data_IF_308958843929
#
_entry.id   IF_308958843929
#
_cell.length_a   1.000
_cell.length_b   1.000
_cell.length_c   1.000
_cell.angle_alpha   90.00
_cell.angle_beta   90.00
_cell.angle_gamma   90.00
#
_symmetry.space_group_name_H-M   'P 1'
#
loop_
_entity.id
_entity.type
_entity.pdbx_description
1 polymer ?
#
# COMPACT_ATOMS: atom_id res chain seq x y z
N UNK A 1 -1.50 14.29 3.39
CA UNK A 1 -1.50 13.17 2.46
C UNK A 1 -0.25 12.35 2.34
N UNK A 2 0.25 11.37 2.34
CA UNK A 2 1.85 11.03 2.63
C UNK A 2 1.71 10.05 1.07
N UNK A 3 2.90 10.30 0.48
CA UNK A 3 3.24 9.65 -0.94
C UNK A 3 4.08 8.42 -0.49
N UNK A 4 3.80 7.33 -0.83
CA UNK A 4 3.98 5.80 -0.53
C UNK A 4 4.97 5.20 -1.65
N UNK A 5 6.08 4.77 -1.99
CA UNK A 5 6.31 4.17 -3.07
C UNK A 5 6.01 2.13 -2.70
N UNK A 6 5.76 1.66 -3.52
CA UNK A 6 5.89 0.40 -3.87
C UNK A 6 6.81 -0.58 -4.39
N UNK A 7 7.57 -0.92 -3.43
CA UNK A 7 8.62 -1.46 -4.04
C UNK A 7 8.78 -3.17 -3.89
N UNK A 8 8.09 -3.73 -4.77
CA UNK A 8 7.48 -5.06 -4.74
C UNK A 8 8.92 -5.90 -4.78
N UNK A 9 9.98 -5.51 -5.37
CA UNK A 9 11.42 -6.95 -5.11
C UNK A 9 10.77 -8.13 -6.02
N UNK A 10 11.76 -8.87 -5.47
CA UNK A 10 11.59 -10.06 -6.47
C UNK A 10 10.91 -11.05 -5.63
N UNK A 11 10.90 -12.52 -6.14
CA UNK A 11 10.08 -13.47 -5.74
C UNK A 11 8.43 -13.42 -5.87
N UNK A 12 7.73 -13.63 -4.57
CA UNK A 12 6.81 -13.18 -4.00
C UNK A 12 6.26 -12.05 -3.60
N UNK A 13 7.22 -10.90 -3.59
CA UNK A 13 7.00 -9.70 -2.99
C UNK A 13 5.90 -8.81 -3.63
N UNK A 14 5.76 -9.56 -4.95
CA UNK A 14 4.39 -8.45 -6.13
C UNK A 14 3.56 -8.84 -4.90
N UNK A 15 3.07 -9.99 -4.41
CA UNK A 15 1.84 -10.63 -4.24
C UNK A 15 1.58 -10.03 -2.74
N UNK A 16 2.64 -10.30 -1.97
CA UNK A 16 2.55 -9.68 -0.30
C UNK A 16 2.51 -8.18 -0.09
N UNK A 17 3.18 -7.34 -0.85
CA UNK A 17 2.60 -6.18 -1.05
C UNK A 17 1.37 -5.85 -1.76
N UNK A 18 0.79 -6.07 -2.92
CA UNK A 18 -0.61 -5.91 -2.93
C UNK A 18 -1.38 -6.63 -2.26
N UNK A 19 -1.89 -7.49 -1.03
CA UNK A 19 -2.23 -7.72 -0.25
C UNK A 19 -2.00 -6.45 0.96
N UNK A 20 -0.74 -6.18 1.49
CA UNK A 20 -0.74 -5.34 2.21
C UNK A 20 -1.16 -4.18 1.76
N UNK A 21 -1.35 -3.41 0.67
CA UNK A 21 -2.03 -2.06 0.31
C UNK A 21 -3.04 -2.37 0.54
N UNK A 22 -4.05 -3.19 0.19
CA UNK A 22 -5.57 -3.86 0.43
C UNK A 22 -5.68 -3.42 2.10
N UNK A 23 -5.08 -3.76 3.02
CA UNK A 23 -5.30 -3.80 4.33
C UNK A 23 -5.06 -2.14 4.48
N UNK A 24 -3.86 -1.69 4.10
CA UNK A 24 -3.63 0.08 4.25
C UNK A 24 -4.73 0.91 3.78
N UNK A 25 -5.57 0.15 2.71
CA UNK A 25 -6.32 1.21 2.31
C UNK A 25 -7.63 0.91 2.99
N UNK A 26 -7.79 0.01 3.58
CA UNK A 26 -9.17 -0.37 4.20
C UNK A 26 -8.70 0.65 5.67
N UNK A 27 -7.81 0.78 6.18
CA UNK A 27 -7.04 1.24 7.41
C UNK A 27 -6.99 2.82 7.78
N UNK A 28 -6.71 2.88 6.29
CA UNK A 28 -6.48 4.27 5.86
C UNK A 28 -7.97 5.41 5.90
N UNK A 29 -9.06 4.46 5.36
CA UNK A 29 -10.76 4.88 5.27
C UNK A 29 -11.15 4.81 6.82
N UNK A 30 -10.65 4.17 7.70
CA UNK A 30 -11.18 4.10 8.93
C UNK A 30 -10.64 5.52 9.59
N UNK A 31 -9.38 5.74 9.35
CA UNK A 31 -8.41 6.68 10.19
C UNK A 31 -8.82 8.26 9.53
N UNK A 32 -9.38 8.28 8.00
CA UNK A 32 -9.30 8.94 7.49
C UNK A 32 -8.02 9.82 6.68
N UNK A 33 -7.16 9.00 6.84
CA UNK A 33 -5.62 9.22 6.23
C UNK A 33 -5.72 9.18 4.76
N UNK A 34 -4.95 9.92 3.93
CA UNK A 34 -4.73 10.23 2.39
C UNK A 34 -3.68 9.31 2.09
N UNK A 35 -3.99 8.76 1.35
CA UNK A 35 -2.14 7.80 0.45
C UNK A 35 -2.12 8.12 -0.91
N UNK A 36 -1.38 8.61 -1.03
CA UNK A 36 -0.61 8.33 -2.89
C UNK A 36 0.18 7.45 -3.53
N UNK A 37 -0.10 6.14 -4.32
CA UNK A 37 0.88 5.40 -4.11
C UNK A 37 1.39 5.97 -5.51
N UNK A 38 2.98 5.34 -5.18
CA UNK A 38 3.04 5.45 -6.72
C UNK A 38 4.34 3.85 -6.81
N UNK A 39 4.19 3.54 -8.01
CA UNK A 39 4.37 2.05 -8.65
C UNK A 39 5.60 2.17 -8.78
#
# INVERSE_FOLDING_TARGET
MYNIALIPGDGIGSEIIREGKKVIEVASKIYGIKINWTE
#
